data_IF_173654268987
#
_entry.id   IF_173654268987
#
_cell.length_a   1.000
_cell.length_b   1.000
_cell.length_c   1.000
_cell.angle_alpha   90.00
_cell.angle_beta   90.00
_cell.angle_gamma   90.00
#
_symmetry.space_group_name_H-M   'P 1'
#
loop_
_entity.id
_entity.type
_entity.pdbx_description
1 polymer ?
#
# COMPACT_ATOMS: atom_id res chain seq x y z
N UNK A 1 20.57 -5.08 17.48
CA UNK A 1 19.30 -5.07 17.49
C UNK A 1 18.75 -5.86 16.49
N UNK A 2 17.55 -6.18 16.47
CA UNK A 2 17.50 -7.63 14.81
C UNK A 2 16.68 -6.10 14.07
N UNK A 3 17.00 -6.28 12.66
CA UNK A 3 16.46 -5.47 11.84
C UNK A 3 14.78 -5.97 11.51
N UNK A 4 13.70 -5.17 11.59
CA UNK A 4 12.70 -5.16 11.29
C UNK A 4 12.16 -5.72 9.99
N UNK A 5 11.61 -7.04 9.82
CA UNK A 5 11.42 -7.49 8.54
C UNK A 5 10.67 -6.48 7.60
N UNK A 6 11.43 -6.37 6.34
CA UNK A 6 10.70 -5.40 5.74
C UNK A 6 9.76 -5.84 4.74
N UNK A 7 8.30 -5.15 4.43
CA UNK A 7 7.21 -5.53 3.76
C UNK A 7 6.81 -4.67 2.88
N UNK A 8 5.73 -5.21 1.69
CA UNK A 8 5.21 -4.05 0.92
C UNK A 8 3.79 -5.23 0.19
N UNK A 9 2.98 -4.11 0.77
CA UNK A 9 1.82 -4.85 0.36
C UNK A 9 0.89 -4.02 -0.77
N UNK A 10 0.39 -4.93 -1.66
CA UNK A 10 0.50 -4.30 -3.38
C UNK A 10 -1.16 -4.24 -3.21
N UNK A 11 -2.39 -3.10 -3.55
CA UNK A 11 -3.62 -3.95 -3.68
C UNK A 11 -3.95 -2.58 -4.79
N UNK A 12 -4.70 -3.49 -5.79
CA UNK A 12 -5.55 -2.89 -6.25
C UNK A 12 -4.27 -2.87 -7.69
N UNK A 13 -3.19 -3.62 -7.98
CA UNK A 13 -1.88 -3.61 -8.86
C UNK A 13 -2.50 -4.23 -10.19
N UNK A 14 -2.18 -3.93 -11.25
CA UNK A 14 -2.90 -4.83 -12.89
C UNK A 14 -1.43 -5.60 -12.80
N UNK A 15 -2.10 -7.22 -13.36
CA UNK A 15 -1.22 -8.68 -13.36
C UNK A 15 -0.26 -8.13 -14.40
N UNK A 16 0.12 -7.29 -14.99
CA UNK A 16 1.11 -7.15 -16.21
C UNK A 16 2.18 -6.35 -15.33
N UNK A 17 1.92 -5.60 -14.12
CA UNK A 17 3.06 -5.14 -13.65
C UNK A 17 3.56 -5.61 -12.18
N UNK A 18 2.83 -6.71 -12.16
CA UNK A 18 2.84 -7.51 -10.80
C UNK A 18 3.80 -8.02 -10.87
N UNK A 19 4.44 -8.99 -11.64
CA UNK A 19 5.79 -9.66 -11.79
C UNK A 19 6.71 -8.92 -11.64
N UNK A 20 7.17 -8.01 -12.42
CA UNK A 20 8.10 -6.82 -12.52
C UNK A 20 8.37 -5.94 -11.16
N UNK A 21 7.30 -5.87 -10.54
CA UNK A 21 7.11 -5.11 -9.13
C UNK A 21 7.71 -6.34 -8.17
N UNK A 22 6.95 -7.60 -7.93
CA UNK A 22 7.25 -8.47 -7.17
C UNK A 22 9.01 -8.71 -6.91
N UNK A 23 9.63 -8.84 -8.75
CA UNK A 23 11.04 -8.89 -9.13
C UNK A 23 12.16 -8.06 -8.36
N UNK A 24 11.38 -6.52 -8.73
CA UNK A 24 12.18 -5.29 -8.06
C UNK A 24 12.28 -5.72 -6.70
N UNK A 25 11.03 -5.63 -5.77
CA UNK A 25 11.15 -5.66 -4.70
C UNK A 25 12.02 -7.02 -3.86
N UNK A 26 11.74 -8.06 -4.21
CA UNK A 26 12.38 -9.26 -4.17
C UNK A 26 14.09 -9.31 -3.92
N UNK A 27 14.33 -8.72 -5.24
CA UNK A 27 15.22 -8.34 -5.14
C UNK A 27 16.22 -7.26 -4.37
N UNK A 28 15.26 -6.59 -3.93
CA UNK A 28 15.63 -5.86 -2.54
C UNK A 28 15.95 -6.38 -1.60
N UNK A 29 15.10 -7.67 -1.23
CA UNK A 29 15.35 -8.21 -0.18
C UNK A 29 13.79 -7.79 1.18
N UNK A 30 13.12 -7.49 -0.29
CA UNK A 30 11.44 -6.77 0.75
C UNK A 30 10.67 -8.07 0.08
N UNK A 31 9.84 -8.00 1.31
CA UNK A 31 8.44 -9.32 1.26
C UNK A 31 7.49 -8.78 0.91
N UNK A 32 6.94 -9.22 -0.36
CA UNK A 32 5.80 -9.08 -0.81
C UNK A 32 4.64 -9.70 -0.88
N UNK A 33 3.64 -9.06 -0.43
CA UNK A 33 1.82 -9.63 -0.69
C UNK A 33 0.91 -8.72 -0.97
N UNK A 34 0.35 -9.46 -1.83
CA UNK A 34 -0.41 -8.96 -2.79
C UNK A 34 -1.91 -9.26 -1.83
N UNK A 35 -2.89 -8.39 -1.76
CA UNK A 35 -4.09 -8.57 -1.71
C UNK A 35 -5.15 -8.16 -2.72
N UNK A 36 -6.22 -9.51 -1.89
CA UNK A 36 -7.27 -9.55 -3.09
C UNK A 36 -8.11 -8.24 -3.04
N UNK A 37 -8.87 -8.51 -4.12
CA UNK A 37 -9.77 -6.63 -4.22
C UNK A 37 -10.69 -6.98 -3.10
N UNK A 38 -10.97 -7.79 -2.35
CA UNK A 38 -12.08 -7.57 -0.76
C UNK A 38 -11.49 -7.07 -0.01
N UNK A 39 -10.08 -7.42 0.12
CA UNK A 39 -9.17 -6.52 1.88
C UNK A 39 -9.88 -5.32 1.94
N UNK A 40 -10.43 -4.60 1.39
CA UNK A 40 -10.66 -3.40 1.39
C UNK A 40 -11.76 -2.86 2.46
N UNK A 41 -12.23 -4.23 3.19
CA UNK A 41 -13.19 -4.71 4.35
C UNK A 41 -12.45 -4.90 5.61
N UNK A 42 -11.02 -5.40 5.60
CA UNK A 42 -10.20 -5.72 6.13
C UNK A 42 -8.94 -4.39 6.57
N UNK A 43 -9.36 -4.57 8.20
CA UNK A 43 -7.85 -3.39 8.75
C UNK A 43 -6.65 -3.63 8.60
N UNK A 44 -5.64 -2.57 8.34
CA UNK A 44 -4.43 -2.85 7.95
C UNK A 44 -3.77 -3.68 8.87
N UNK A 45 -4.35 -3.53 9.72
CA UNK A 45 -3.32 -4.61 11.00
C UNK A 45 -3.82 -6.34 11.33
N UNK A 46 -5.00 -6.26 10.14
CA UNK A 46 -4.89 -7.73 10.11
C UNK A 46 -4.07 -8.22 9.02
N UNK A 47 -4.77 -7.68 8.23
CA UNK A 47 -4.10 -7.52 7.02
C UNK A 47 -2.03 -7.92 6.57
N UNK A 48 -1.72 -7.35 7.92
CA UNK A 48 -0.29 -7.49 8.28
C UNK A 48 -0.26 -8.62 8.99
N UNK A 49 -1.15 -9.28 9.62
CA UNK A 49 -1.19 -10.29 10.18
C UNK A 49 -0.63 -10.27 12.09
N UNK A 50 -1.00 -8.79 12.09
CA UNK A 50 -0.47 -8.61 13.66
C UNK A 50 -1.35 -9.33 14.23
N UNK A 51 -1.05 -9.43 15.66
CA UNK A 51 -1.73 -10.39 17.07
C UNK A 51 -2.64 -9.19 17.40
N UNK A 52 -3.78 -9.71 17.92
CA UNK A 52 -5.11 -8.63 18.24
C UNK A 52 -5.87 -8.31 17.32
N UNK A 53 -5.84 -8.35 15.52
CA UNK A 53 -6.46 -8.18 14.75
C UNK A 53 -7.53 -9.12 14.51
N UNK A 54 -8.79 -9.17 14.26
CA UNK A 54 -9.59 -9.95 13.58
C UNK A 54 -10.17 -9.69 12.31
N UNK A 55 -10.60 -10.57 11.23
CA UNK A 55 -10.91 -10.41 10.24
C UNK A 55 -12.73 -9.46 10.00
N UNK A 56 -12.55 -8.70 9.16
CA UNK A 56 -13.85 -8.33 9.59
C UNK A 56 -15.37 -9.06 9.40
N UNK A 57 -16.10 -8.61 9.75
CA UNK A 57 -17.43 -9.31 9.75
C UNK A 57 -18.08 -9.38 8.47
N UNK A 58 -18.51 -10.61 8.13
CA UNK A 58 -19.56 -10.43 7.07
C UNK A 58 -20.86 -9.13 6.94
N UNK A 59 -20.43 -8.14 6.07
CA UNK A 59 -21.15 -6.87 6.10
C UNK A 59 -21.60 -6.77 4.69
N UNK A 60 -23.34 -6.68 4.87
CA UNK A 60 -23.61 -5.84 3.40
C UNK A 60 -23.05 -4.86 3.54
N UNK A 61 -22.17 -4.56 3.14
CA UNK A 61 -20.96 -3.38 2.41
C UNK A 61 -20.90 -3.14 1.15
N UNK A 62 -21.59 -1.71 0.44
CA UNK A 62 -21.34 -1.74 -0.72
C UNK A 62 -20.02 -1.75 -1.04
N UNK A 63 -20.21 -2.24 -2.42
CA UNK A 63 -18.55 -2.84 -2.84
C UNK A 63 -17.97 -1.54 -3.05
N UNK A 64 -16.48 -1.58 -2.98
CA UNK A 64 -15.75 -0.42 -2.50
C UNK A 64 -14.76 -0.12 -3.61
N UNK A 65 -14.89 0.63 -4.64
CA UNK A 65 -14.29 0.42 -6.15
C UNK A 65 -13.27 1.81 -5.87
N UNK A 66 -11.74 1.22 -6.07
CA UNK A 66 -10.98 1.96 -5.65
C UNK A 66 -9.88 1.38 -7.27
N UNK A 67 -10.33 2.39 -8.51
CA UNK A 67 -9.43 1.65 -9.32
C UNK A 67 -7.95 2.54 -9.60
N UNK A 68 -7.07 2.80 -8.04
CA UNK A 68 -5.90 3.12 -8.44
C UNK A 68 -4.87 1.88 -7.55
N UNK A 69 -3.94 1.87 -7.96
CA UNK A 69 -2.76 1.18 -7.46
C UNK A 69 -2.37 1.65 -6.02
N UNK A 70 -2.69 0.65 -5.18
CA UNK A 70 -1.67 1.29 -3.67
C UNK A 70 -0.84 0.29 -3.04
N UNK A 71 0.20 1.06 -3.03
CA UNK A 71 1.25 0.83 -1.89
C UNK A 71 1.46 0.93 -0.67
N UNK A 72 1.08 -0.14 0.46
CA UNK A 72 1.74 0.01 1.74
C UNK A 72 2.97 -0.35 2.41
N UNK A 73 3.75 0.47 2.93
CA UNK A 73 5.33 0.17 3.08
C UNK A 73 5.51 -0.04 4.45
N UNK A 74 5.92 -1.17 4.96
CA UNK A 74 6.13 -2.10 6.25
C UNK A 74 7.33 -1.49 6.32
N UNK A 75 8.34 -0.88 7.68
CA UNK A 75 9.52 -0.79 7.87
C UNK A 75 10.17 0.05 6.80
N UNK A 76 9.79 0.26 5.47
CA UNK A 76 10.30 1.23 4.66
C UNK A 76 10.03 2.41 4.77
N UNK A 77 11.37 3.30 4.73
CA UNK A 77 11.20 4.83 5.27
C UNK A 77 12.44 5.21 4.66
N UNK A 78 12.71 7.04 4.52
CA UNK A 78 13.66 8.19 3.90
C UNK A 78 14.43 7.03 2.50
N UNK A 79 15.87 7.20 2.42
CA UNK A 79 16.70 6.64 1.51
C UNK A 79 16.17 5.27 1.35
N UNK A 80 15.22 4.14 1.76
CA UNK A 80 14.91 2.95 1.79
C UNK A 80 14.10 2.92 0.97
N UNK A 81 13.17 3.86 0.95
CA UNK A 81 11.63 4.16 0.22
C UNK A 81 12.03 4.42 -1.45
N UNK A 82 12.84 5.57 -1.28
CA UNK A 82 13.55 6.29 -2.65
C UNK A 82 14.30 4.60 -3.46
N UNK A 83 14.91 3.99 -2.45
CA UNK A 83 15.57 2.84 -3.59
C UNK A 83 14.54 2.04 -4.14
N UNK A 84 13.67 2.00 -3.30
CA UNK A 84 12.38 0.96 -3.58
C UNK A 84 11.58 1.54 -4.94
N UNK A 85 11.28 3.05 -4.55
CA UNK A 85 10.39 3.75 -6.36
C UNK A 85 11.60 3.94 -7.60
N UNK A 86 12.86 3.85 -7.38
CA UNK A 86 13.89 3.91 -7.95
C UNK A 86 13.65 2.65 -8.60
N UNK A 87 13.60 1.40 -8.04
CA UNK A 87 13.85 -0.10 -8.58
C UNK A 87 12.74 -0.23 -9.57
N UNK A 88 11.71 -0.02 -8.62
CA UNK A 88 10.13 -0.02 -9.42
C UNK A 88 10.18 0.67 -10.76
N UNK A 89 10.54 1.69 -10.64
CA UNK A 89 10.42 2.21 -11.79
C UNK A 89 11.27 2.09 -13.02
N UNK A 90 13.22 1.95 -12.37
CA UNK A 90 13.69 0.63 -13.15
C UNK A 90 13.44 -0.27 -14.06
N UNK A 91 12.32 -1.39 -13.14
CA UNK A 91 11.44 -2.27 -13.68
C UNK A 91 10.06 -1.96 -14.38
N UNK A 92 10.13 -1.18 -14.82
CA UNK A 92 9.12 -0.66 -16.10
C UNK A 92 7.77 -0.41 -15.32
N UNK A 93 7.87 -0.36 -13.57
CA UNK A 93 6.13 -0.23 -12.86
C UNK A 93 6.11 1.13 -12.90
N UNK A 94 4.72 1.42 -13.96
CA UNK A 94 4.38 3.15 -13.47
C UNK A 94 4.47 3.69 -12.09
N UNK A 95 4.72 5.03 -11.89
CA UNK A 95 4.57 6.11 -10.94
C UNK A 95 3.27 5.66 -9.85
N UNK A 96 3.49 4.73 -9.04
CA UNK A 96 2.41 4.49 -7.90
C UNK A 96 2.41 6.34 -7.09
N UNK A 97 0.97 6.53 -7.43
CA UNK A 97 0.18 7.79 -6.84
C UNK A 97 0.16 7.66 -5.15
N UNK A 98 -0.55 6.77 -5.17
CA UNK A 98 -1.10 6.10 -4.21
C UNK A 98 -0.31 5.27 -3.01
N UNK A 99 0.33 5.63 -1.76
CA UNK A 99 1.19 5.16 -0.81
C UNK A 99 1.20 5.66 -0.11
N UNK A 100 1.36 4.87 0.68
CA UNK A 100 1.58 5.00 2.55
C UNK A 100 2.69 4.08 3.19
N UNK A 101 3.08 4.78 4.48
CA UNK A 101 4.04 4.01 5.18
C UNK A 101 2.97 3.64 6.63
N UNK A 102 3.43 2.30 6.95
CA UNK A 102 2.41 1.38 7.73
C UNK A 102 2.74 2.67 9.32
N UNK A 103 2.67 2.84 9.96
CA UNK A 103 2.53 3.54 11.36
C UNK A 103 1.55 2.68 12.56
N UNK A 104 1.47 2.38 13.74
CA UNK A 104 1.00 2.52 14.85
C UNK A 104 -1.04 2.77 14.73
N UNK A 105 -0.90 3.80 13.97
CA UNK A 105 -2.34 4.55 13.93
C UNK A 105 -3.14 3.99 12.68
N UNK A 106 -2.28 3.78 11.50
CA UNK A 106 -3.21 3.09 9.92
C UNK A 106 -3.45 1.90 10.61
N UNK A 107 -2.78 1.10 11.40
CA UNK A 107 -3.14 -0.33 11.80
C UNK A 107 -4.46 -0.77 11.65
N UNK A 108 -4.75 0.34 12.98
CA UNK A 108 -6.35 0.42 13.05
C UNK A 108 -7.88 0.54 12.49
N UNK A 109 -6.88 0.83 10.69
CA UNK A 109 -8.35 1.41 9.67
C UNK A 109 -7.98 0.92 9.00
N UNK A 110 -9.36 0.87 8.51
CA UNK A 110 -10.13 -0.38 6.97
C UNK A 110 -8.90 -0.25 6.03
N UNK A 111 -8.92 -0.84 4.83
CA UNK A 111 -8.19 -0.40 3.68
C UNK A 111 -8.59 0.89 2.88
N UNK A 112 -10.04 0.40 3.11
CA UNK A 112 -11.02 1.34 2.49
C UNK A 112 -10.41 2.63 3.09
N UNK A 113 -10.63 2.88 4.49
CA UNK A 113 -10.59 4.31 5.13
C UNK A 113 -9.00 4.96 4.63
N UNK A 114 -8.20 4.28 4.97
CA UNK A 114 -7.25 4.57 4.60
C UNK A 114 -6.90 4.72 2.89
N UNK A 115 -7.21 4.44 2.08
CA UNK A 115 -7.28 4.60 0.46
C UNK A 115 -8.34 5.68 0.32
N UNK A 116 -9.49 5.92 1.50
CA UNK A 116 -10.01 7.06 0.78
C UNK A 116 -9.14 8.57 1.67
N UNK A 117 -8.67 8.38 2.76
CA UNK A 117 -7.80 9.30 2.84
C UNK A 117 -6.84 9.86 2.38
N UNK A 118 -6.50 8.79 1.64
CA UNK A 118 -4.91 9.18 1.10
C UNK A 118 -5.52 9.98 -0.47
N UNK A 119 -6.32 9.59 -0.56
CA UNK A 119 -7.12 10.19 -1.97
C UNK A 119 -8.02 11.33 -1.68
N UNK A 120 -8.38 11.89 -0.88
CA UNK A 120 -8.75 13.37 -0.09
C UNK A 120 -7.28 14.17 0.09
N UNK A 121 -6.27 13.94 0.46
CA UNK A 121 -5.30 14.05 0.84
C UNK A 121 -4.70 14.14 -0.43
N UNK A 122 -4.55 13.75 -1.48
CA UNK A 122 -4.26 13.79 -3.11
C UNK A 122 -4.91 14.94 -3.90
N UNK A 123 -5.70 14.97 -3.20
CA UNK A 123 -7.14 15.97 -4.19
C UNK A 123 -7.48 17.16 -3.47
N UNK A 124 -6.54 17.13 -2.91
CA UNK A 124 -5.84 18.71 -1.78
C UNK A 124 -4.53 18.90 -2.23
N UNK A 125 -3.53 18.66 -2.35
CA UNK A 125 -2.63 18.62 -2.85
C UNK A 125 -2.86 19.28 -4.51
N UNK A 126 -3.10 18.26 -5.22
CA UNK A 126 -3.86 18.77 -6.33
C UNK A 126 -4.14 20.46 -7.01
N UNK A 127 -4.89 21.17 -6.07
CA UNK A 127 -5.49 22.14 -5.61
C UNK A 127 -4.41 23.49 -5.22
N UNK A 128 -3.49 22.65 -4.86
CA UNK A 128 -2.48 23.75 -4.08
C UNK A 128 -1.09 23.45 -5.28
N UNK A 129 -0.46 22.84 -6.20
CA UNK A 129 0.17 22.84 -7.13
C UNK A 129 -0.56 23.76 -8.48
N UNK A 130 -1.87 24.05 -8.37
CA UNK A 130 -2.64 25.00 -9.47
C UNK A 130 -2.36 26.19 -9.26
N UNK A 131 -1.26 26.67 -8.22
CA UNK A 131 -1.52 28.06 -7.83
C UNK A 131 -0.38 28.63 -7.89
N UNK A 132 0.85 28.39 -8.56
CA UNK A 132 2.26 28.60 -8.36
C UNK A 132 2.45 28.65 -10.54
#
# INVERSE_FOLDING_TARGET
MAKKEERVLLYQFPPEHLPAAQTALRALGIRVQILPPDAWREKVGYLLGLKGYRPALPADEAHFDFPHEVMLLEHIRGKRLTKVLTALAEAGVPRISYKSSITPYNTLWTLRYLCEHMSHEHGAALKDESRD
#
